data_IF_599139148067
#
_entry.id   IF_599139148067
#
_cell.length_a   1.000
_cell.length_b   1.000
_cell.length_c   1.000
_cell.angle_alpha   90.00
_cell.angle_beta   90.00
_cell.angle_gamma   90.00
#
_symmetry.space_group_name_H-M   'P 1'
#
loop_
_entity.id
_entity.type
_entity.pdbx_description
1 polymer ?
#
# COMPACT_ATOMS: atom_id res chain seq x y z
N UNK A 1 8.94 -26.99 -0.97
CA UNK A 1 9.32 -25.72 -0.87
C UNK A 1 8.51 -24.04 -1.02
N UNK A 2 9.07 -23.32 -0.17
CA UNK A 2 7.92 -22.07 0.49
C UNK A 2 7.75 -21.07 -0.60
N UNK A 3 7.94 -21.28 -1.81
CA UNK A 3 7.66 -20.37 -2.68
C UNK A 3 6.45 -20.64 -3.40
N UNK A 4 5.81 -21.32 -3.37
CA UNK A 4 4.63 -21.57 -4.08
C UNK A 4 3.31 -21.84 -3.59
N UNK A 5 3.34 -22.03 -2.30
CA UNK A 5 2.53 -22.12 -1.13
C UNK A 5 2.87 -21.43 0.16
N UNK A 6 2.03 -20.73 1.00
CA UNK A 6 1.99 -20.06 2.07
C UNK A 6 2.88 -20.87 2.70
N UNK A 7 3.40 -20.41 3.70
CA UNK A 7 4.18 -21.25 4.95
C UNK A 7 4.49 -20.28 6.14
N UNK A 8 4.75 -21.07 7.11
CA UNK A 8 5.13 -20.07 8.32
C UNK A 8 5.93 -19.52 8.41
N UNK A 9 6.01 -18.45 8.73
CA UNK A 9 7.61 -17.11 8.73
C UNK A 9 8.14 -17.90 9.57
N UNK A 10 9.54 -18.11 9.89
CA UNK A 10 10.25 -18.84 10.73
C UNK A 10 10.35 -17.92 12.14
N UNK A 11 9.98 -17.07 12.34
CA UNK A 11 9.86 -16.35 13.64
C UNK A 11 8.75 -16.07 14.43
N UNK A 12 8.11 -15.34 13.41
CA UNK A 12 6.34 -15.12 13.87
C UNK A 12 5.30 -15.74 13.42
N UNK A 13 4.94 -16.76 12.42
CA UNK A 13 4.34 -17.70 11.83
C UNK A 13 3.33 -17.20 10.99
N UNK A 14 3.51 -16.24 10.93
CA UNK A 14 2.55 -15.35 10.01
C UNK A 14 2.75 -15.98 8.75
N UNK A 15 1.51 -16.38 7.99
CA UNK A 15 1.60 -17.03 6.18
C UNK A 15 2.34 -16.19 5.90
N UNK A 16 3.48 -16.49 5.14
CA UNK A 16 4.09 -15.90 4.24
C UNK A 16 4.30 -16.55 2.34
N UNK A 17 4.75 -16.19 1.64
CA UNK A 17 5.30 -16.80 0.57
C UNK A 17 6.75 -15.61 0.16
N UNK A 18 7.31 -15.64 1.36
CA UNK A 18 9.05 -15.03 1.08
C UNK A 18 10.09 -16.68 1.25
N UNK A 19 11.24 -15.95 0.68
CA UNK A 19 12.22 -16.83 0.71
C UNK A 19 13.14 -16.84 2.13
N UNK A 20 13.13 -15.21 2.54
CA UNK A 20 13.48 -14.92 3.16
C UNK A 20 13.49 -15.60 5.02
N UNK A 21 14.54 -15.71 5.49
CA UNK A 21 14.14 -16.17 6.99
C UNK A 21 14.09 -14.80 7.70
N UNK A 22 14.34 -13.96 7.24
CA UNK A 22 14.21 -12.51 8.25
C UNK A 22 14.17 -11.30 6.98
N UNK A 23 12.70 -10.43 6.66
CA UNK A 23 12.82 -9.92 6.00
C UNK A 23 12.98 -8.00 6.85
N UNK A 24 12.89 -7.53 6.03
CA UNK A 24 12.71 -5.46 6.51
C UNK A 24 12.10 -5.92 7.21
N UNK A 25 10.54 -6.02 7.25
CA UNK A 25 9.53 -5.76 8.43
C UNK A 25 10.49 -6.42 9.73
N UNK A 26 11.08 -7.70 9.98
CA UNK A 26 12.02 -8.29 11.21
C UNK A 26 12.44 -7.32 11.39
N UNK A 27 13.75 -6.52 10.68
CA UNK A 27 14.69 -6.11 11.02
C UNK A 27 14.01 -4.50 12.18
N UNK A 28 13.10 -4.26 11.81
CA UNK A 28 12.37 -3.07 12.11
C UNK A 28 12.05 -3.63 13.77
N UNK A 29 11.46 -4.83 13.90
CA UNK A 29 10.89 -5.02 15.30
C UNK A 29 9.46 -4.50 15.50
N UNK A 30 9.39 -3.98 16.89
CA UNK A 30 8.03 -3.70 17.11
C UNK A 30 7.37 -2.33 16.28
N UNK A 31 9.04 -1.21 15.47
CA UNK A 31 8.44 -0.56 14.91
C UNK A 31 8.10 -0.42 13.01
N UNK A 32 7.99 -2.19 13.25
CA UNK A 32 7.21 -2.65 11.75
C UNK A 32 5.88 -2.09 12.18
N UNK A 33 5.00 -2.42 13.55
CA UNK A 33 3.95 -2.13 13.53
C UNK A 33 3.15 -0.79 13.50
N UNK A 34 4.04 0.33 13.37
CA UNK A 34 3.52 1.58 12.74
C UNK A 34 4.09 2.24 11.33
N UNK A 35 3.18 1.20 10.80
CA UNK A 35 3.05 1.56 9.36
C UNK A 35 1.45 1.37 9.26
N UNK A 36 1.01 2.16 7.76
CA UNK A 36 -0.47 1.87 7.40
C UNK A 36 -1.02 0.66 7.04
N UNK A 37 0.15 -0.16 6.17
CA UNK A 37 0.20 -2.09 5.73
C UNK A 37 1.37 -2.20 5.76
N UNK A 38 1.45 -3.46 5.69
CA UNK A 38 2.68 -4.10 5.04
C UNK A 38 2.75 -5.84 5.02
N UNK A 39 2.25 -5.60 3.95
CA UNK A 39 2.66 -6.86 3.57
C UNK A 39 3.33 -8.40 2.97
N UNK A 40 4.16 -9.35 3.62
CA UNK A 40 4.70 -10.31 3.47
C UNK A 40 4.15 -11.53 2.31
N UNK A 41 2.96 -11.89 3.01
CA UNK A 41 2.20 -12.57 2.50
C UNK A 41 2.10 -12.90 1.08
N UNK A 42 2.22 -11.98 0.15
CA UNK A 42 2.03 -11.86 -1.27
C UNK A 42 3.53 -11.29 -1.78
N UNK A 43 4.85 -11.83 -0.68
CA UNK A 43 6.01 -11.07 -1.24
C UNK A 43 6.21 -11.81 -3.07
N UNK A 44 6.27 -11.50 -4.04
CA UNK A 44 6.72 -11.48 -5.33
C UNK A 44 8.04 -11.31 -5.45
N UNK A 45 8.71 -13.20 -5.76
CA UNK A 45 9.55 -13.74 -5.45
C UNK A 45 9.63 -13.82 -7.69
N UNK A 46 10.81 -13.34 -7.84
CA UNK A 46 10.98 -12.97 -9.46
C UNK A 46 12.23 -13.90 -9.85
N UNK A 47 12.03 -14.74 -10.65
CA UNK A 47 13.15 -15.24 -11.32
C UNK A 47 13.17 -15.64 -12.60
N UNK A 48 14.24 -14.84 -13.22
CA UNK A 48 14.32 -14.99 -14.66
C UNK A 48 15.48 -15.05 -15.24
N UNK A 49 16.11 -15.06 -16.56
CA UNK A 49 16.79 -14.83 -17.20
C UNK A 49 16.76 -13.94 -18.38
N UNK A 50 18.06 -13.38 -18.88
CA UNK A 50 18.06 -12.01 -20.11
C UNK A 50 17.78 -12.50 -20.85
N UNK A 51 16.39 -11.30 -20.63
CA UNK A 51 15.35 -10.98 -21.58
C UNK A 51 13.59 -10.90 -20.51
N UNK A 52 13.55 -11.98 -19.72
CA UNK A 52 12.95 -11.89 -18.69
C UNK A 52 12.46 -10.78 -17.86
N UNK A 53 11.29 -10.31 -17.70
CA UNK A 53 10.65 -9.34 -16.79
C UNK A 53 9.67 -9.36 -16.34
N UNK A 54 9.20 -7.88 -16.04
CA UNK A 54 7.24 -7.41 -16.16
C UNK A 54 7.36 -6.34 -16.87
N UNK A 55 6.51 -6.58 -17.89
CA UNK A 55 6.10 -5.24 -18.72
C UNK A 55 5.69 -3.84 -17.54
N UNK A 56 5.28 -2.91 -18.49
CA UNK A 56 4.90 -1.06 -17.85
C UNK A 56 3.77 -2.17 -17.23
N UNK A 57 3.36 -1.15 -15.85
CA UNK A 57 2.84 -1.48 -15.04
C UNK A 57 2.62 -0.50 -13.65
N UNK A 58 1.19 -0.49 -13.52
CA UNK A 58 1.34 0.29 -11.93
C UNK A 58 0.96 -0.91 -10.73
N UNK A 59 0.75 -1.22 -9.77
CA UNK A 59 0.36 -2.57 -8.71
C UNK A 59 -0.82 -2.10 -8.50
N UNK A 60 -1.62 -3.23 -8.26
CA UNK A 60 -2.92 -3.38 -8.03
C UNK A 60 -3.77 -2.05 -7.07
N UNK A 61 -2.81 -2.43 -5.72
CA UNK A 61 -3.03 -1.16 -4.98
C UNK A 61 -2.42 -0.49 -4.71
N UNK A 62 -2.28 1.05 -4.56
CA UNK A 62 -0.96 2.35 -4.40
C UNK A 62 -0.23 2.03 -3.22
N UNK A 63 0.59 1.11 -3.13
CA UNK A 63 1.28 0.71 -2.33
C UNK A 63 2.81 1.19 -2.59
N UNK A 64 3.64 1.13 -1.80
CA UNK A 64 5.31 1.24 -1.98
C UNK A 64 5.78 0.48 -1.60
N UNK A 65 6.99 -0.27 -2.58
CA UNK A 65 7.53 -1.31 -2.24
C UNK A 65 8.96 -1.30 -1.86
N UNK A 66 9.70 -2.30 -0.90
CA UNK A 66 10.65 -2.71 -0.81
C UNK A 66 11.38 -3.20 -1.66
N UNK A 67 12.07 -3.64 -2.39
CA UNK A 67 13.22 -4.86 -3.20
C UNK A 67 14.57 -5.07 -2.67
N UNK A 68 14.16 -6.48 -2.94
CA UNK A 68 16.01 -6.93 -2.88
C UNK A 68 16.40 -8.08 -4.03
N UNK A 69 17.82 -7.42 -4.71
CA UNK A 69 17.83 -7.97 -5.63
C UNK A 69 19.38 -8.84 -5.30
N UNK A 70 18.90 -9.95 -5.30
CA UNK A 70 20.09 -11.61 -4.44
C UNK A 70 20.87 -11.61 -5.68
N UNK A 71 20.51 -11.99 -7.04
CA UNK A 71 21.47 -12.47 -8.40
C UNK A 71 21.01 -11.88 -9.67
N UNK A 72 22.15 -11.50 -10.37
CA UNK A 72 22.00 -10.81 -11.57
C UNK A 72 21.30 -9.16 -11.33
N UNK A 73 20.90 -8.90 -12.81
CA UNK A 73 21.41 -7.31 -12.66
C UNK A 73 19.85 -7.52 -13.72
N UNK A 74 18.96 -6.32 -13.03
CA UNK A 74 18.00 -5.94 -13.27
C UNK A 74 18.08 -4.44 -14.05
N UNK A 75 17.37 -3.93 -15.23
CA UNK A 75 16.86 -2.41 -15.41
C UNK A 75 15.84 -1.94 -15.21
N UNK A 76 15.56 -1.16 -14.22
CA UNK A 76 13.93 -0.85 -13.64
C UNK A 76 13.92 0.51 -14.40
N UNK A 77 12.61 0.57 -15.58
CA UNK A 77 12.56 2.28 -15.47
C UNK A 77 11.46 2.19 -14.49
N UNK A 78 10.83 3.56 -14.04
CA UNK A 78 9.84 4.00 -13.26
C UNK A 78 9.53 5.90 -13.71
N UNK A 79 7.94 5.80 -13.96
CA UNK A 79 8.02 7.18 -14.77
C UNK A 79 7.36 8.06 -13.37
N UNK A 80 7.17 9.32 -13.58
CA UNK A 80 6.20 9.80 -12.60
C UNK A 80 5.11 9.93 -12.40
N UNK A 81 4.62 9.51 -10.92
CA UNK A 81 3.10 9.63 -10.90
C UNK A 81 2.24 10.45 -11.76
N UNK A 82 1.01 10.24 -11.86
CA UNK A 82 -0.20 10.44 -12.37
C UNK A 82 -0.18 10.74 -13.96
N UNK A 83 -0.57 11.94 -14.34
CA UNK A 83 -0.50 12.00 -15.84
C UNK A 83 0.24 11.15 -16.43
N UNK A 84 1.37 11.16 -16.40
CA UNK A 84 2.81 10.61 -17.27
C UNK A 84 2.81 9.06 -16.64
N UNK A 85 2.69 8.69 -15.39
CA UNK A 85 2.11 7.25 -15.57
C UNK A 85 1.14 6.69 -16.20
N UNK A 86 -0.29 7.05 -16.18
CA UNK A 86 -1.61 6.71 -16.75
C UNK A 86 -1.06 6.80 -18.17
N UNK A 87 -0.25 7.70 -19.39
CA UNK A 87 -0.23 7.52 -20.24
C UNK A 87 0.72 6.70 -20.89
N UNK A 88 1.34 6.83 -19.92
CA UNK A 88 2.72 5.34 -20.33
C UNK A 88 2.01 3.93 -20.16
N UNK A 89 1.18 3.83 -19.24
CA UNK A 89 0.10 2.63 -19.07
C UNK A 89 -0.55 2.44 -20.36
N UNK A 90 -1.37 3.42 -20.74
CA UNK A 90 -2.70 3.10 -21.56
C UNK A 90 -1.66 2.94 -22.85
N UNK A 91 -0.44 3.25 -22.70
CA UNK A 91 -0.20 3.15 -24.68
C UNK A 91 0.72 1.97 -24.17
N UNK A 92 1.33 1.34 -23.62
CA UNK A 92 2.37 0.20 -22.97
C UNK A 92 2.00 -0.96 -22.18
N UNK A 93 0.88 -0.62 -21.56
CA UNK A 93 0.00 -2.09 -20.69
C UNK A 93 1.02 -3.06 -21.11
N UNK A 94 1.48 -3.63 -19.90
CA UNK A 94 2.15 -4.80 -19.88
C UNK A 94 3.17 -5.14 -20.94
N UNK A 95 3.73 -4.59 -21.28
CA UNK A 95 4.43 -4.69 -22.90
C UNK A 95 5.89 -4.31 -22.01
N UNK A 96 7.11 -5.60 -22.52
CA UNK A 96 8.28 -5.67 -21.90
C UNK A 96 9.13 -4.31 -23.06
N UNK A 97 9.89 -3.82 -22.45
CA UNK A 97 11.03 -2.90 -22.62
C UNK A 97 12.19 -3.66 -23.18
N UNK A 98 12.15 -4.87 -23.78
CA UNK A 98 13.67 -5.63 -24.14
C UNK A 98 14.05 -5.16 -25.71
N UNK A 99 15.50 -4.88 -25.73
CA UNK A 99 15.80 -4.82 -27.13
C UNK A 99 15.92 -5.66 -28.41
N UNK A 100 15.57 -5.33 -29.34
CA UNK A 100 15.97 -3.59 -29.81
C UNK A 100 14.14 -3.10 -29.48
N UNK A 101 15.20 -2.15 -29.21
CA UNK A 101 13.69 -1.13 -28.50
C UNK A 101 12.93 -0.03 -29.81
N UNK A 102 11.68 -0.08 -30.22
CA UNK A 102 11.11 1.30 -30.99
C UNK A 102 11.35 2.27 -30.53
N UNK A 103 11.29 3.32 -31.64
CA UNK A 103 11.56 4.60 -31.32
C UNK A 103 10.15 5.31 -30.67
N UNK A 104 9.26 4.67 -30.51
CA UNK A 104 8.40 5.08 -29.12
C UNK A 104 8.76 4.58 -28.03
N UNK A 105 9.10 3.58 -27.74
CA UNK A 105 9.35 2.68 -26.77
C UNK A 105 10.63 3.73 -26.01
N UNK A 106 11.88 4.33 -27.15
CA UNK A 106 12.60 5.18 -26.40
C UNK A 106 12.49 6.34 -26.03
N UNK A 107 11.56 6.55 -26.71
CA UNK A 107 10.69 8.27 -26.17
C UNK A 107 10.31 8.05 -24.84
N UNK A 108 9.30 7.15 -24.35
CA UNK A 108 8.50 6.56 -23.21
C UNK A 108 9.42 6.46 -22.60
N UNK A 109 10.81 5.49 -22.60
CA UNK A 109 12.38 6.17 -21.70
C UNK A 109 12.74 7.32 -21.13
N UNK A 110 12.64 7.89 -22.20
CA UNK A 110 13.14 9.42 -22.26
C UNK A 110 12.12 10.65 -21.07
N UNK A 111 10.90 9.64 -21.23
CA UNK A 111 10.12 10.29 -19.85
C UNK A 111 10.18 9.92 -18.36
N UNK A 112 11.14 8.85 -18.30
CA UNK A 112 11.16 7.90 -17.31
C UNK A 112 11.94 8.94 -15.93
N UNK A 113 11.30 8.92 -14.84
CA UNK A 113 11.98 9.86 -13.84
C UNK A 113 13.50 9.26 -13.37
N UNK A 114 13.32 7.85 -13.05
CA UNK A 114 14.16 6.80 -13.11
C UNK A 114 14.76 5.58 -14.57
N UNK A 115 15.51 5.69 -14.48
CA UNK A 115 16.37 4.28 -14.74
C UNK A 115 17.66 4.04 -14.27
N UNK A 116 17.83 2.61 -14.01
CA UNK A 116 18.28 2.04 -12.50
C UNK A 116 18.79 0.74 -13.07
N UNK A 117 20.04 0.25 -12.35
CA UNK A 117 21.07 -0.66 -13.45
C UNK A 117 20.57 -1.65 -11.54
N UNK A 118 19.94 -2.35 -11.27
CA UNK A 118 20.31 -3.28 -10.04
C UNK A 118 21.20 -4.31 -10.01
N UNK A 119 22.25 -4.44 -8.71
CA UNK A 119 23.42 -5.03 -8.68
C UNK A 119 22.48 -6.23 -7.92
N UNK A 120 23.57 -7.63 -7.98
CA UNK A 120 23.16 -7.81 -7.09
C UNK A 120 23.80 -7.64 -5.63
N UNK A 121 23.11 -7.68 -4.72
CA UNK A 121 23.18 -7.24 -3.08
C UNK A 121 21.98 -5.58 -2.70
N UNK A 122 21.82 -5.07 -4.26
CA UNK A 122 21.22 -3.87 -3.95
C UNK A 122 19.82 -4.28 -3.00
N UNK A 123 19.30 -2.98 -2.08
CA UNK A 123 18.10 -3.19 -1.78
C UNK A 123 17.72 -1.61 -2.08
N UNK A 124 16.20 -1.51 -2.36
CA UNK A 124 15.77 -0.34 -3.45
C UNK A 124 14.30 -0.49 -2.73
N UNK A 125 14.14 1.05 -2.64
CA UNK A 125 12.64 1.42 -2.23
C UNK A 125 11.66 2.31 -3.57
N UNK A 126 10.80 1.96 -3.66
CA UNK A 126 9.76 3.13 -4.36
C UNK A 126 8.10 3.30 -4.37
N UNK A 127 8.16 4.65 -4.61
CA UNK A 127 6.90 4.94 -4.27
C UNK A 127 5.79 3.89 -4.79
N UNK A 128 4.47 4.06 -4.38
CA UNK A 128 3.25 3.53 -5.02
C UNK A 128 2.23 4.81 -5.79
N UNK A 129 1.94 4.02 -7.00
CA UNK A 129 0.85 5.10 -8.44
C UNK A 129 2.06 5.75 -9.11
N UNK A 130 3.36 4.74 -8.86
CA UNK A 130 4.08 4.90 -9.97
C UNK A 130 4.11 4.12 -11.47
N UNK A 131 4.29 4.35 -12.98
CA UNK A 131 4.40 3.37 -13.32
C UNK A 131 5.70 3.02 -13.79
N UNK A 132 6.30 0.83 -14.04
CA UNK A 132 7.64 0.52 -14.06
C UNK A 132 7.26 -0.62 -14.70
N UNK A 133 8.58 -0.82 -15.20
CA UNK A 133 8.75 -1.79 -15.69
C UNK A 133 10.39 -2.18 -15.37
N UNK A 134 10.28 -3.75 -15.28
CA UNK A 134 11.53 -4.59 -14.87
C UNK A 134 12.50 -5.65 -16.06
N UNK A 135 13.55 -5.35 -16.56
CA UNK A 135 13.89 -6.30 -17.47
C UNK A 135 14.96 -7.26 -17.10
N UNK A 136 15.65 -8.13 -16.91
CA UNK A 136 16.74 -8.86 -16.53
C UNK A 136 17.73 -9.08 -17.78
N UNK A 137 18.61 -8.57 -17.28
CA UNK A 137 19.35 -8.06 -18.51
C UNK A 137 21.02 -9.23 -18.15
N UNK A 138 20.91 -10.00 -17.41
CA UNK A 138 21.95 -11.27 -16.85
C UNK A 138 21.63 -12.46 -17.89
N UNK A 139 22.77 -13.02 -17.89
CA UNK A 139 22.96 -14.03 -18.73
C UNK A 139 23.02 -15.14 -18.21
N UNK A 140 22.85 -15.16 -16.54
CA UNK A 140 22.58 -16.59 -15.60
C UNK A 140 21.15 -16.00 -15.39
N UNK A 141 21.17 -17.05 -13.83
CA UNK A 141 19.70 -16.67 -13.15
C UNK A 141 19.60 -15.49 -12.98
N UNK A 142 18.59 -14.57 -12.77
CA UNK A 142 18.33 -13.20 -11.41
C UNK A 142 17.36 -13.88 -10.59
N UNK A 143 17.37 -13.09 -9.55
CA UNK A 143 16.66 -13.41 -8.18
C UNK A 143 16.48 -12.16 -7.44
N UNK A 144 15.08 -12.03 -7.56
CA UNK A 144 14.97 -10.75 -6.81
C UNK A 144 13.57 -10.54 -6.02
N UNK A 145 13.13 -10.03 -4.84
CA UNK A 145 11.70 -10.12 -4.25
C UNK A 145 11.21 -8.53 -4.16
N UNK A 146 10.57 -8.35 -3.44
CA UNK A 146 9.57 -6.83 -2.84
C UNK A 146 8.63 -7.19 -2.33
N UNK A 147 8.35 -6.50 -0.92
CA UNK A 147 7.04 -6.92 0.19
C UNK A 147 6.79 -5.43 -0.20
N UNK A 148 5.07 -5.45 0.08
CA UNK A 148 4.59 -3.90 -0.45
C UNK A 148 4.03 -3.48 1.22
N UNK A 149 4.46 -2.30 0.51
CA UNK A 149 4.44 -1.42 2.25
C UNK A 149 3.81 -0.35 1.70
N UNK A 150 3.02 0.37 2.70
CA UNK A 150 1.98 1.88 3.00
C UNK A 150 2.81 2.34 4.24
N UNK A 151 3.51 3.56 4.04
CA UNK A 151 4.00 4.06 5.61
C UNK A 151 2.87 4.55 6.29
N UNK A 152 2.83 5.18 7.57
CA UNK A 152 1.89 6.03 8.33
C UNK A 152 2.10 7.82 7.19
N UNK A 153 3.35 7.78 6.71
CA UNK A 153 3.05 9.35 5.89
C UNK A 153 1.76 9.75 5.24
N UNK A 154 0.80 10.41 6.01
CA UNK A 154 -0.12 10.97 5.12
C UNK A 154 -0.34 11.16 3.52
N UNK A 155 0.49 11.26 2.51
CA UNK A 155 1.08 11.19 1.34
C UNK A 155 0.91 9.53 1.01
N UNK A 156 1.21 9.04 1.51
CA UNK A 156 1.08 7.41 1.42
C UNK A 156 0.15 6.97 1.69
N UNK A 157 -0.25 6.99 3.00
CA UNK A 157 -1.83 6.42 3.44
C UNK A 157 -2.94 6.75 2.73
N UNK A 158 -2.59 8.00 2.30
CA UNK A 158 -4.08 9.23 1.40
C UNK A 158 -4.00 8.13 0.21
N UNK A 159 -2.79 7.96 -0.50
CA UNK A 159 -2.34 7.39 -1.75
C UNK A 159 -3.13 6.36 -1.98
N UNK A 160 -3.25 5.23 -1.05
CA UNK A 160 -3.53 3.89 -0.72
C UNK A 160 -5.11 4.02 -1.09
N UNK A 161 -5.47 4.92 0.22
CA UNK A 161 -6.79 4.88 0.22
C UNK A 161 -7.60 5.38 -1.22
N UNK A 162 -6.97 5.85 -2.18
CA UNK A 162 -7.14 6.37 -3.37
C UNK A 162 -7.41 5.32 -4.33
N UNK A 163 -7.01 4.08 -3.91
CA UNK A 163 -6.65 2.82 -4.93
C UNK A 163 -7.91 2.27 -5.94
N UNK A 164 -9.21 2.25 -5.36
CA UNK A 164 -10.32 2.22 -5.87
C UNK A 164 -10.97 3.22 -6.57
N UNK A 165 -10.75 4.66 -6.56
CA UNK A 165 -11.05 5.78 -6.62
C UNK A 165 -11.12 6.18 -8.10
N UNK A 166 -11.88 5.74 -8.70
CA UNK A 166 -11.87 6.26 -10.68
C UNK A 166 -11.54 7.80 -10.29
N UNK A 167 -11.82 8.79 -9.76
CA UNK A 167 -11.46 9.62 -10.39
C UNK A 167 -10.56 10.46 -9.91
N UNK A 168 -9.11 9.60 -8.91
CA UNK A 168 -8.18 9.59 -8.67
C UNK A 168 -7.21 9.85 -10.10
N UNK A 169 -6.24 10.97 -9.96
CA UNK A 169 -5.42 11.07 -11.01
C UNK A 169 -4.14 9.87 -11.20
N UNK A 170 -4.40 8.91 -10.38
CA UNK A 170 -3.15 8.01 -10.70
C UNK A 170 -4.24 6.26 -10.43
N UNK A 171 -5.18 6.55 -10.79
CA UNK A 171 -6.34 5.07 -11.14
C UNK A 171 -6.20 4.52 -12.69
N UNK A 172 -6.09 3.38 -13.04
CA UNK A 172 -5.91 2.72 -13.69
C UNK A 172 -6.87 1.91 -14.11
N UNK A 173 -7.54 1.05 -15.21
CA UNK A 173 -7.99 -0.12 -15.46
C UNK A 173 -7.60 -1.72 -14.63
N UNK A 174 -6.41 -1.17 -14.40
CA UNK A 174 -6.01 -2.79 -13.11
C UNK A 174 -5.90 -2.09 -12.04
N UNK A 175 -6.74 -1.47 -11.50
CA UNK A 175 -6.62 -1.33 -10.02
C UNK A 175 -7.52 -2.42 -9.18
N UNK A 176 -7.39 -2.78 -8.35
CA UNK A 176 -8.06 -4.01 -7.35
C UNK A 176 -9.84 -3.54 -7.05
N UNK A 177 -10.08 -4.32 -7.40
CA UNK A 177 -11.54 -4.24 -7.11
C UNK A 177 -12.10 -3.51 -5.79
N UNK A 178 -13.34 -2.80 -5.42
CA UNK A 178 -13.14 -2.42 -4.08
C UNK A 178 -13.59 -3.97 -2.90
N UNK A 179 -14.06 -5.15 -3.24
CA UNK A 179 -14.65 -6.05 -2.47
C UNK A 179 -13.00 -6.43 -1.89
N UNK A 180 -12.24 -7.24 -3.04
CA UNK A 180 -10.96 -7.56 -2.86
C UNK A 180 -10.35 -6.35 -1.73
N UNK A 181 -9.97 -5.17 -2.36
CA UNK A 181 -9.54 -4.38 -1.50
C UNK A 181 -9.73 -3.96 -0.22
N UNK A 182 -11.53 -3.77 0.06
CA UNK A 182 -11.46 -4.29 1.58
C UNK A 182 -11.10 -4.97 3.00
N UNK A 183 -10.96 -6.60 2.08
CA UNK A 183 -9.60 -7.31 2.91
C UNK A 183 -8.73 -6.83 3.09
N UNK A 184 -7.98 -5.72 2.33
CA UNK A 184 -6.48 -5.03 3.00
C UNK A 184 -6.89 -4.40 3.91
N UNK A 185 -7.95 -3.70 3.73
CA UNK A 185 -8.47 -2.73 4.95
C UNK A 185 -8.76 -3.24 5.82
N UNK A 186 -9.03 -4.59 6.24
CA UNK A 186 -9.57 -5.37 7.35
C UNK A 186 -7.81 -5.60 8.13
N UNK A 187 -6.84 -5.81 7.37
CA UNK A 187 -5.57 -6.00 7.88
C UNK A 187 -4.73 -4.23 8.44
N UNK A 188 -5.54 -3.78 8.08
CA UNK A 188 -5.30 -2.27 7.99
C UNK A 188 -5.39 -1.72 9.00
N UNK A 189 -6.87 -2.29 9.48
CA UNK A 189 -7.67 -1.89 10.91
C UNK A 189 -6.50 -2.37 12.12
N UNK A 190 -6.24 -4.02 11.18
CA UNK A 190 -5.67 -4.79 12.86
C UNK A 190 -4.40 -4.08 12.96
N UNK A 191 -3.66 -3.55 12.12
CA UNK A 191 -2.31 -2.36 11.83
C UNK A 191 -2.36 -1.80 12.30
N UNK A 192 -3.13 -0.28 12.23
CA UNK A 192 -3.77 0.55 13.32
C UNK A 192 -3.98 0.26 14.94
N UNK A 193 -4.94 -1.27 14.69
CA UNK A 193 -4.87 -1.31 16.30
C UNK A 193 -3.88 -1.75 17.30
N UNK A 194 -2.97 -2.57 16.52
CA UNK A 194 -1.65 -3.03 17.00
C UNK A 194 -0.72 -1.35 17.39
N UNK A 195 -0.75 -0.64 16.70
CA UNK A 195 0.47 0.56 17.31
C UNK A 195 -0.48 1.65 18.14
N UNK A 196 -2.35 1.30 18.18
CA UNK A 196 -2.73 1.84 19.05
C UNK A 196 -2.60 1.45 20.37
N UNK A 197 -2.24 0.47 20.57
CA UNK A 197 -1.96 -0.77 21.87
C UNK A 197 -0.63 -0.52 21.99
N UNK A 198 0.38 -0.91 21.31
CA UNK A 198 2.09 0.11 22.12
C UNK A 198 2.11 1.82 22.04
N UNK A 199 0.67 2.12 21.36
CA UNK A 199 0.78 3.74 21.71
C UNK A 199 0.29 4.20 23.29
N UNK A 200 -0.67 3.29 23.43
CA UNK A 200 -1.17 3.06 25.03
C UNK A 200 -0.64 2.38 26.12
N UNK A 201 0.84 1.88 25.53
CA UNK A 201 1.59 0.95 26.73
C UNK A 201 3.25 1.72 26.54
N UNK A 202 3.19 2.86 26.33
CA UNK A 202 3.93 3.68 26.56
C UNK A 202 5.04 3.99 25.05
N UNK A 203 4.47 3.16 23.89
CA UNK A 203 5.38 3.18 22.33
C UNK A 203 6.43 1.91 22.28
N UNK A 204 6.61 2.51 20.98
CA UNK A 204 7.43 0.91 20.47
C UNK A 204 7.90 0.54 21.43
N UNK A 205 9.17 1.38 22.35
CA UNK A 205 10.82 0.93 23.20
C UNK A 205 9.44 0.06 24.24
N UNK A 206 8.64 -0.11 24.38
CA UNK A 206 7.99 -0.32 25.22
C UNK A 206 7.29 -1.67 25.71
N UNK A 207 7.55 -2.33 23.96
CA UNK A 207 6.94 -3.06 23.94
C UNK A 207 8.04 -4.54 24.24
N UNK A 208 7.67 -5.49 24.70
CA UNK A 208 8.57 -6.68 24.83
C UNK A 208 9.07 -7.29 23.50
N UNK A 209 10.28 -7.44 23.15
CA UNK A 209 10.72 -8.17 21.89
C UNK A 209 10.09 -9.72 22.02
N UNK A 210 9.30 -9.82 21.11
CA UNK A 210 8.75 -11.61 20.95
C UNK A 210 9.97 -12.18 20.62
N UNK A 211 10.11 -13.76 21.33
CA UNK A 211 11.07 -14.60 21.75
C UNK A 211 11.49 -15.40 20.17
N UNK A 212 11.89 -14.01 19.59
CA UNK A 212 12.39 -14.59 17.85
C UNK A 212 14.04 -14.29 18.10
N UNK A 213 14.81 -14.96 16.88
CA UNK A 213 16.22 -14.92 17.18
C UNK A 213 16.60 -13.50 16.90
N UNK A 214 17.18 -13.09 17.51
CA UNK A 214 17.86 -11.72 17.77
C UNK A 214 18.08 -11.08 16.48
N UNK A 215 18.17 -10.12 15.65
CA UNK A 215 19.05 -9.37 14.53
C UNK A 215 20.92 -9.12 15.31
N UNK A 216 21.32 -9.27 13.83
CA UNK A 216 22.66 -8.79 14.17
C UNK A 216 23.02 -7.57 15.14
N UNK A 217 23.92 -7.24 15.89
CA UNK A 217 24.05 -6.16 16.48
C UNK A 217 24.06 -4.97 16.05
N UNK A 218 24.81 -4.76 14.91
CA UNK A 218 24.51 -3.39 14.34
C UNK A 218 22.97 -3.06 14.12
N UNK A 219 22.27 -4.33 13.85
CA UNK A 219 21.05 -3.70 13.44
C UNK A 219 20.04 -3.52 14.81
N UNK A 220 20.33 -4.28 15.85
CA UNK A 220 19.85 -4.29 17.31
C UNK A 220 20.43 -2.52 18.01
N UNK A 221 21.43 -1.69 17.77
CA UNK A 221 21.96 -0.84 17.91
C UNK A 221 21.27 0.25 17.20
N UNK A 222 21.34 0.63 15.91
CA UNK A 222 20.22 1.41 14.87
C UNK A 222 18.96 1.57 15.37
N UNK A 223 18.18 0.56 15.79
CA UNK A 223 16.89 0.27 16.42
C UNK A 223 16.85 0.65 17.41
N UNK A 224 17.43 0.57 18.27
CA UNK A 224 17.92 1.46 19.33
C UNK A 224 17.92 2.62 19.20
N UNK A 225 18.71 3.02 18.36
CA UNK A 225 19.08 4.67 18.02
C UNK A 225 18.04 5.49 17.74
N UNK A 226 16.92 5.13 16.81
CA UNK A 226 15.84 4.88 16.25
C UNK A 226 14.64 4.67 17.67
N UNK A 227 14.99 4.19 18.25
CA UNK A 227 13.31 4.20 19.79
C UNK A 227 13.92 5.38 20.10
N UNK A 228 15.31 5.22 20.65
CA UNK A 228 15.72 6.90 21.17
C UNK A 228 15.15 7.99 21.10
N UNK A 229 14.96 8.24 19.90
CA UNK A 229 15.16 9.75 18.82
C UNK A 229 13.52 10.06 19.30
N UNK A 230 13.58 10.84 20.19
CA UNK A 230 12.26 11.52 20.09
C UNK A 230 11.27 12.27 19.39
N UNK A 231 12.11 12.50 18.45
CA UNK A 231 11.33 13.45 17.13
C UNK A 231 11.15 12.81 16.22
N UNK A 232 11.91 11.57 15.74
CA UNK A 232 11.11 10.43 14.64
C UNK A 232 9.68 9.62 15.63
N UNK A 233 9.98 9.43 17.09
CA UNK A 233 8.72 9.04 18.14
C UNK A 233 7.82 9.80 17.80
N UNK A 234 7.47 11.15 18.18
CA UNK A 234 7.17 12.44 17.63
C UNK A 234 6.53 12.56 16.36
N UNK A 235 6.53 12.09 15.21
CA UNK A 235 6.73 12.45 14.00
C UNK A 235 5.45 10.78 13.76
N UNK A 236 5.89 9.95 14.13
CA UNK A 236 5.36 8.57 14.25
C UNK A 236 4.00 8.77 14.79
N UNK A 237 3.69 9.57 15.97
CA UNK A 237 2.34 10.24 16.63
C UNK A 237 1.58 10.76 15.72
N UNK A 238 2.41 11.53 15.26
CA UNK A 238 1.67 12.54 14.32
C UNK A 238 0.94 11.86 13.23
N UNK A 239 2.05 11.03 12.43
CA UNK A 239 1.51 10.57 10.93
C UNK A 239 0.38 9.54 11.10
N UNK A 240 0.23 8.71 12.34
CA UNK A 240 -0.38 7.68 12.63
C UNK A 240 -1.98 8.41 13.07
N UNK A 241 -2.01 9.70 13.83
CA UNK A 241 -2.74 10.26 14.22
C UNK A 241 -3.54 10.68 12.91
N UNK A 242 -2.64 11.38 12.26
CA UNK A 242 -3.12 12.06 10.78
C UNK A 242 -4.15 10.76 9.73
N UNK A 243 -3.44 9.65 10.08
CA UNK A 243 -3.66 8.27 9.25
C UNK A 243 -4.95 8.42 9.03
N UNK A 244 -5.13 7.87 10.78
CA UNK A 244 -6.47 7.39 11.28
C UNK A 244 -7.79 8.19 10.98
N UNK A 245 -7.08 9.83 11.45
CA UNK A 245 -8.61 10.68 11.04
C UNK A 245 -8.44 10.82 9.23
N UNK A 246 -7.53 10.45 8.54
CA UNK A 246 -8.02 10.42 6.92
C UNK A 246 -8.89 9.08 6.98
N UNK A 247 -8.30 8.19 7.44
CA UNK A 247 -8.97 7.15 7.20
C UNK A 247 -10.49 6.78 7.66
N UNK A 248 -10.98 7.87 8.86
CA UNK A 248 -12.59 8.17 9.16
C UNK A 248 -12.77 8.40 8.40
N UNK A 249 -12.63 9.63 7.68
CA UNK A 249 -13.13 10.53 6.92
C UNK A 249 -13.50 9.81 5.43
N UNK A 250 -12.54 9.38 5.08
CA UNK A 250 -13.06 8.75 3.77
C UNK A 250 -13.29 7.47 3.33
N UNK A 251 -13.22 6.26 4.93
CA UNK A 251 -13.56 4.97 4.81
C UNK A 251 -15.03 4.74 5.63
N UNK A 252 -15.82 4.10 5.64
CA UNK A 252 -16.67 4.05 6.13
C UNK A 252 -16.30 2.85 6.84
N UNK A 253 -15.91 1.82 6.07
CA UNK A 253 -15.62 0.34 6.73
C UNK A 253 -14.40 0.64 7.73
N UNK A 254 -13.27 1.47 7.18
CA UNK A 254 -12.16 1.90 8.48
C UNK A 254 -12.88 2.07 9.78
N UNK A 255 -14.03 2.79 9.47
CA UNK A 255 -15.02 3.94 10.62
C UNK A 255 -15.13 2.59 11.45
N UNK A 256 -15.94 1.48 11.10
CA UNK A 256 -16.73 0.40 11.59
C UNK A 256 -16.08 -0.04 12.29
N UNK A 257 -14.74 -0.76 11.42
CA UNK A 257 -13.81 -1.96 11.93
C UNK A 257 -13.05 -1.33 13.03
N UNK A 258 -12.53 -0.41 13.32
CA UNK A 258 -11.85 0.39 13.99
C UNK A 258 -11.89 0.22 15.42
N UNK A 259 -11.38 -0.56 16.53
CA UNK A 259 -12.03 -0.63 17.61
C UNK A 259 -12.16 0.59 18.32
N UNK A 260 -12.44 0.73 19.62
CA UNK A 260 -12.36 2.02 20.78
C UNK A 260 -10.93 2.09 21.06
N UNK A 261 -9.95 0.60 21.22
CA UNK A 261 -8.64 0.97 21.41
C UNK A 261 -8.08 2.25 20.34
N UNK A 262 -8.25 2.18 19.17
CA UNK A 262 -7.84 3.66 18.22
C UNK A 262 -8.40 4.47 18.06
N UNK A 263 -9.62 4.69 18.65
CA UNK A 263 -10.28 6.02 19.36
C UNK A 263 -9.96 6.41 20.21
N UNK A 264 -9.69 5.77 20.94
CA UNK A 264 -8.89 6.09 22.54
C UNK A 264 -7.23 6.66 22.80
N UNK A 265 -6.88 6.13 21.89
CA UNK A 265 -5.28 6.62 21.01
C UNK A 265 -5.24 7.52 20.71
N UNK A 266 -6.65 8.18 20.20
CA UNK A 266 -6.69 9.02 19.07
C UNK A 266 -6.48 10.23 20.17
N UNK A 267 -7.75 10.14 20.59
CA UNK A 267 -7.93 11.10 21.53
C UNK A 267 -6.97 11.73 22.86
N UNK A 268 -6.27 10.39 23.39
CA UNK A 268 -4.93 10.82 24.06
C UNK A 268 -4.13 11.63 23.61
N UNK A 269 -3.63 11.01 21.99
CA UNK A 269 -2.60 12.09 20.89
C UNK A 269 -3.29 13.74 20.86
N UNK A 270 -4.92 13.93 20.30
CA UNK A 270 -5.32 15.22 20.90
C UNK A 270 -5.28 15.82 21.88
N UNK A 271 -5.89 15.36 22.81
CA UNK A 271 -5.71 15.83 24.45
C UNK A 271 -4.38 16.39 24.82
N UNK A 272 -3.23 15.36 24.18
CA UNK A 272 -1.87 15.50 24.83
C UNK A 272 -1.40 17.33 24.19
N UNK A 273 -1.85 17.16 22.82
CA UNK A 273 -1.85 18.43 22.58
C UNK A 273 -2.19 19.85 22.34
N UNK A 274 -3.13 20.01 23.39
CA UNK A 274 -3.67 21.32 23.82
C UNK A 274 -4.57 21.89 23.03
N UNK A 275 -5.48 20.59 22.09
CA UNK A 275 -6.57 21.48 21.44
C UNK A 275 -7.59 21.53 22.88
N UNK A 276 -7.78 22.67 22.97
CA UNK A 276 -8.75 23.57 23.73
C UNK A 276 -10.33 23.17 23.38
N UNK A 277 -10.82 22.30 23.87
CA UNK A 277 -12.32 21.84 23.59
C UNK A 277 -13.07 23.40 23.34
N UNK A 278 -13.18 23.06 21.75
CA UNK A 278 -14.24 23.98 21.47
C UNK A 278 -15.58 23.17 21.77
N UNK A 279 -16.01 23.29 22.54
CA UNK A 279 -17.65 22.90 23.46
C UNK A 279 -18.25 22.28 22.76
N UNK A 280 -18.62 21.47 23.04
CA UNK A 280 -20.07 20.51 22.53
C UNK A 280 -21.02 21.62 23.32
N UNK A 281 -21.90 22.49 22.44
CA UNK A 281 -23.29 23.04 22.17
C UNK A 281 -24.36 21.91 22.34
N UNK A 282 -24.18 20.93 23.27
CA UNK A 282 -25.67 20.63 23.54
C UNK A 282 -26.67 21.52 23.07
N UNK A 283 -27.68 21.24 21.94
CA UNK A 283 -29.08 21.57 21.89
C UNK A 283 -30.26 20.35 22.98
N UNK A 284 -30.37 21.35 23.99
CA UNK A 284 -31.19 20.86 24.55
C UNK A 284 -32.46 20.52 23.88
N UNK A 285 -33.06 19.39 24.00
CA UNK A 285 -34.76 19.14 23.34
C UNK A 285 -35.26 20.11 23.54
N UNK A 286 -36.49 20.64 22.71
CA UNK A 286 -37.31 21.03 22.68
C UNK A 286 -38.48 20.13 21.61
N UNK A 287 -39.50 19.38 22.15
CA UNK A 287 -40.76 18.83 21.93
C UNK A 287 -41.50 20.06 20.75
N UNK A 288 -41.93 19.53 19.61
CA UNK A 288 -43.13 20.34 19.11
C UNK A 288 -43.89 19.69 17.65
N UNK A 289 -44.17 18.84 17.83
CA UNK A 289 -45.20 18.37 16.82
C UNK A 289 -45.90 19.35 16.05
N UNK A 290 -46.39 18.29 14.54
CA UNK A 290 -47.14 18.34 13.36
C UNK A 290 -47.29 19.15 12.29
N UNK A 291 -47.27 18.88 11.38
CA UNK A 291 -47.74 19.05 9.76
C UNK A 291 -47.36 18.89 8.44
N UNK A 292 -47.75 17.21 8.17
CA UNK A 292 -47.60 17.38 6.71
C UNK A 292 -48.68 18.05 6.10
N UNK A 293 -48.95 18.28 4.49
CA UNK A 293 -49.16 17.60 3.78
C UNK A 293 -48.21 18.36 2.08
N UNK A 294 -49.03 17.85 0.87
CA UNK A 294 -48.98 16.73 -0.12
C UNK A 294 -48.38 16.17 -1.07
N UNK A 295 -48.54 14.83 -1.57
CA UNK A 295 -48.39 14.69 -3.30
C UNK A 295 -47.97 16.12 -4.11
N UNK A 296 -46.92 14.87 -4.82
CA UNK A 296 -47.50 15.05 -6.27
C UNK A 296 -47.10 14.64 -7.22
N UNK A 297 -47.76 13.66 -7.39
CA UNK A 297 -47.50 12.73 -9.10
C UNK A 297 -46.58 12.28 -9.69
N UNK A 298 -46.86 11.40 -10.43
CA UNK A 298 -46.00 10.37 -11.22
C UNK A 298 -46.21 10.51 -12.03
N UNK A 299 -45.05 10.84 -13.32
CA UNK A 299 -45.69 10.80 -14.63
C UNK A 299 -44.32 9.82 -15.17
N UNK A 300 -45.25 8.63 -15.96
CA UNK A 300 -44.40 7.85 -16.82
C UNK A 300 -44.16 8.04 -17.68
N UNK A 301 -42.55 7.90 -18.09
CA UNK A 301 -42.12 8.68 -19.17
C UNK A 301 -40.95 7.11 -19.84
N UNK A 302 -41.63 6.04 -20.82
CA UNK A 302 -41.13 5.30 -21.47
C UNK A 302 -39.89 5.34 -22.28
N UNK A 303 -38.67 5.09 -22.31
CA UNK A 303 -37.61 4.85 -23.32
C UNK A 303 -37.12 3.71 -23.43
N UNK A 304 -37.61 3.21 -24.66
CA UNK A 304 -36.44 2.24 -24.82
C UNK A 304 -35.56 1.96 -25.91
N UNK A 305 -34.04 1.64 -25.62
CA UNK A 305 -33.34 2.04 -26.71
C UNK A 305 -32.43 0.49 -26.76
N UNK A 306 -32.89 -0.31 -27.25
CA UNK A 306 -31.96 -1.04 -28.05
C UNK A 306 -30.58 -1.55 -27.60
N UNK A 307 -30.69 -2.75 -27.48
CA UNK A 307 -29.50 -3.98 -27.07
C UNK A 307 -28.97 -4.30 -28.41
N UNK A 308 -28.25 -4.45 -28.79
CA UNK A 308 -27.32 -4.88 -29.61
C UNK A 308 -26.65 -5.95 -29.31
N UNK A 309 -26.61 -7.67 -29.59
CA UNK A 309 -25.45 -8.95 -29.32
C UNK A 309 -24.58 -8.34 -30.21
N UNK A 310 -22.99 -8.31 -29.32
CA UNK A 310 -21.56 -8.65 -29.54
C UNK A 310 -21.46 -10.24 -30.13
N UNK A 311 -20.97 -10.44 -30.76
CA UNK A 311 -20.88 -11.57 -31.42
C UNK A 311 -19.15 -12.30 -30.70
N UNK A 312 -19.69 -13.67 -30.53
CA UNK A 312 -18.62 -14.37 -30.35
C UNK A 312 -17.48 -15.28 -31.50
N UNK A 313 -16.12 -14.65 -31.29
CA UNK A 313 -15.30 -14.78 -31.81
C UNK A 313 -14.61 -16.94 -31.85
N UNK A 314 -14.86 -17.20 -32.28
CA UNK A 314 -14.62 -18.94 -32.16
C UNK A 314 -12.45 -18.68 -32.25
N UNK A 315 -12.15 -19.06 -31.26
CA UNK A 315 -10.58 -19.24 -32.17
C UNK A 315 -10.62 -20.75 -32.28
N UNK A 316 -10.27 -21.57 -33.75
CA UNK A 316 -9.78 -22.70 -33.62
C UNK A 316 -8.19 -23.05 -33.40
N UNK A 317 -8.29 -24.38 -33.20
CA UNK A 317 -6.88 -25.14 -33.13
C UNK A 317 -5.62 -24.40 -34.17
#
# INVERSE_FOLDING_TARGET
MRLLHAADHPLDGELVKTVCLRDVKDVLGPLSKWTFYWDRHDEGVFIGNRGSGKGVHVDQVLWSNVGKNWRGYKLVAAWPKGAVSNQICTDFDDQLFSPPLSQAKLQALRQAAKLVLLRPGDVYFFSGGTAHTALCVSEGMGLSSYESIVTLHPLHSGLCMQTCDRSSPCWLEGAMPLDEFEEILEEVAEQLENAAGQLLQGGPSDVAEAKQPKPPQLWRTLRQELLADQATMRLLQEHWAATVAQCFARSRFLREQCSATVRRALRRLLQGRGFASEREHEPESRSSSLRAPPDRAASTLVRKRSRSPLRQGTVSN
#
